data_IF_838126234957
#
_entry.id   IF_838126234957
#
_cell.length_a   1.000
_cell.length_b   1.000
_cell.length_c   1.000
_cell.angle_alpha   90.00
_cell.angle_beta   90.00
_cell.angle_gamma   90.00
#
_symmetry.space_group_name_H-M   'P 1'
#
loop_
_entity.id
_entity.type
_entity.pdbx_description
1 polymer ?
#
# COMPACT_ATOMS: atom_id res chain seq x y z
N UNK A 1 25.65 -6.46 11.48
CA UNK A 1 24.76 -5.04 10.82
C UNK A 1 23.60 -5.38 9.90
N UNK A 2 22.38 -5.59 10.44
CA UNK A 2 21.50 -5.60 11.68
C UNK A 2 21.10 -7.24 11.87
N UNK A 3 21.09 -7.11 13.33
CA UNK A 3 20.87 -8.47 13.98
C UNK A 3 19.26 -8.38 14.75
N UNK A 4 18.41 -7.27 14.15
CA UNK A 4 17.15 -7.33 15.02
C UNK A 4 16.27 -6.82 14.22
N UNK A 5 15.79 -7.99 13.31
CA UNK A 5 14.52 -7.56 12.43
C UNK A 5 13.35 -7.82 12.67
N UNK A 6 13.38 -8.28 14.20
CA UNK A 6 11.96 -9.47 14.39
C UNK A 6 11.97 -8.94 16.07
N UNK A 7 13.08 -8.16 16.23
CA UNK A 7 12.81 -7.92 17.66
C UNK A 7 11.45 -7.28 18.70
N UNK A 8 10.48 -7.66 19.02
CA UNK A 8 9.48 -6.69 19.38
C UNK A 8 9.79 -6.79 21.32
N UNK A 9 9.93 -5.45 21.53
CA UNK A 9 10.34 -5.04 22.98
C UNK A 9 12.03 -5.73 23.39
N UNK A 10 12.78 -5.91 22.66
CA UNK A 10 14.23 -6.20 22.93
C UNK A 10 14.48 -8.11 23.33
N UNK A 11 13.00 -8.50 22.94
CA UNK A 11 13.15 -10.06 22.77
C UNK A 11 14.19 -10.67 21.83
N UNK A 12 14.66 -10.87 21.71
CA UNK A 12 15.56 -11.60 20.08
C UNK A 12 15.53 -13.42 19.56
N UNK A 13 14.82 -13.47 20.37
CA UNK A 13 14.36 -15.11 20.35
C UNK A 13 13.84 -15.46 19.14
N UNK A 14 13.01 -14.42 18.38
CA UNK A 14 12.48 -14.39 17.23
C UNK A 14 13.89 -14.34 15.91
N UNK A 15 14.53 -13.03 16.20
CA UNK A 15 15.43 -13.07 15.53
C UNK A 15 16.45 -13.99 15.73
N UNK A 16 16.70 -14.59 16.26
CA UNK A 16 17.87 -15.87 16.47
C UNK A 16 17.70 -17.08 15.64
N UNK A 17 15.80 -17.24 15.91
CA UNK A 17 15.15 -18.86 15.20
C UNK A 17 15.25 -18.39 13.69
N UNK A 18 14.60 -17.21 13.84
CA UNK A 18 14.92 -16.81 11.70
C UNK A 18 16.36 -16.43 11.38
N UNK A 19 17.00 -16.16 11.79
CA UNK A 19 18.74 -16.68 11.17
C UNK A 19 19.08 -17.75 10.94
N UNK A 20 18.71 -18.67 12.16
CA UNK A 20 19.18 -20.37 11.84
C UNK A 20 18.32 -20.96 10.65
N UNK A 21 16.84 -20.46 10.07
CA UNK A 21 16.46 -20.79 9.07
C UNK A 21 16.68 -20.50 7.80
N UNK A 22 16.99 -19.18 8.32
CA UNK A 22 18.31 -18.32 6.93
C UNK A 22 19.20 -19.15 6.73
N UNK A 23 20.22 -19.25 7.65
CA UNK A 23 21.32 -19.60 6.95
C UNK A 23 21.48 -21.39 6.24
N UNK A 24 20.63 -22.10 6.66
CA UNK A 24 20.63 -23.67 6.11
C UNK A 24 19.30 -23.87 5.30
N UNK A 25 18.13 -23.58 5.42
CA UNK A 25 17.03 -24.01 4.23
C UNK A 25 16.95 -23.23 3.41
N UNK A 26 16.68 -21.62 3.24
CA UNK A 26 16.68 -20.86 2.12
C UNK A 26 18.04 -20.50 1.62
N UNK A 27 19.14 -20.52 1.76
CA UNK A 27 20.50 -21.17 1.13
C UNK A 27 20.43 -22.09 0.54
N UNK A 28 20.16 -22.97 0.98
CA UNK A 28 19.68 -24.44 0.33
C UNK A 28 19.12 -24.63 -0.96
N UNK A 29 17.94 -23.71 -0.82
CA UNK A 29 16.80 -23.41 -1.89
C UNK A 29 16.92 -22.64 -2.95
N UNK A 30 18.07 -21.32 -2.39
CA UNK A 30 18.62 -20.44 -3.77
C UNK A 30 19.97 -21.13 -4.57
N UNK A 31 20.63 -21.75 -3.77
CA UNK A 31 21.60 -22.89 -4.15
C UNK A 31 21.14 -23.28 -5.20
N UNK A 32 19.76 -24.97 -5.00
CA UNK A 32 19.45 -25.51 -5.32
C UNK A 32 18.66 -24.85 -6.56
N UNK A 33 17.99 -23.62 -6.46
CA UNK A 33 17.19 -23.26 -7.87
C UNK A 33 18.20 -22.59 -8.80
N UNK A 34 19.45 -21.96 -8.20
CA UNK A 34 20.79 -21.08 -9.25
C UNK A 34 21.86 -22.68 -9.64
N UNK A 35 21.44 -24.17 -9.53
CA UNK A 35 21.93 -25.02 -9.96
C UNK A 35 21.18 -25.68 -10.54
N UNK A 36 19.97 -25.87 -10.55
CA UNK A 36 18.69 -26.21 -11.17
C UNK A 36 18.34 -27.67 -10.85
N UNK A 37 18.84 -27.65 -9.14
CA UNK A 37 18.85 -29.34 -8.74
C UNK A 37 17.85 -28.99 -7.50
N UNK A 38 16.78 -27.85 -7.58
CA UNK A 38 15.72 -27.99 -6.79
C UNK A 38 14.73 -28.47 -7.61
N UNK A 39 13.51 -29.13 -6.81
CA UNK A 39 12.48 -29.51 -7.34
C UNK A 39 11.42 -28.52 -7.54
N UNK A 40 11.14 -27.65 -8.51
CA UNK A 40 9.81 -26.58 -8.43
C UNK A 40 8.53 -27.03 -8.32
N UNK A 41 8.09 -28.30 -8.13
CA UNK A 41 7.28 -29.03 -7.77
C UNK A 41 6.98 -28.64 -6.52
N UNK A 42 8.35 -29.12 -5.65
CA UNK A 42 8.11 -28.12 -4.05
C UNK A 42 7.33 -27.14 -4.10
N UNK A 43 6.29 -26.98 -4.25
CA UNK A 43 5.30 -25.64 -3.87
C UNK A 43 5.83 -25.21 -3.28
N UNK A 44 5.42 -26.03 -1.83
CA UNK A 44 5.61 -25.27 -0.16
C UNK A 44 6.50 -24.70 0.51
N UNK A 45 7.79 -25.55 0.06
CA UNK A 45 8.80 -25.21 0.39
C UNK A 45 9.55 -23.60 -0.41
N UNK A 46 8.78 -23.47 -1.91
CA UNK A 46 8.73 -21.85 -2.56
C UNK A 46 8.04 -21.42 -2.03
N UNK A 47 6.70 -21.87 -1.63
CA UNK A 47 5.75 -20.50 -0.95
C UNK A 47 6.55 -20.23 0.33
N UNK A 48 6.95 -20.89 1.53
CA UNK A 48 7.25 -20.65 2.81
C UNK A 48 8.79 -19.78 2.30
N UNK A 49 9.25 -20.32 1.55
CA UNK A 49 10.62 -19.48 1.06
C UNK A 49 10.04 -17.85 0.68
N UNK A 50 8.82 -17.53 -0.36
CA UNK A 50 8.50 -16.52 -0.95
C UNK A 50 7.92 -15.43 0.52
N UNK A 51 7.37 -16.22 1.34
CA UNK A 51 6.42 -15.54 2.13
C UNK A 51 7.34 -14.95 3.19
N UNK A 52 8.54 -15.38 3.43
CA UNK A 52 9.67 -15.14 4.61
C UNK A 52 10.44 -14.13 4.14
N UNK A 53 10.66 -14.24 2.39
CA UNK A 53 11.65 -13.22 2.01
C UNK A 53 10.79 -11.74 1.74
N UNK A 54 8.90 -11.90 1.57
CA UNK A 54 8.10 -10.90 1.80
C UNK A 54 8.48 -10.00 3.17
N UNK A 55 8.50 -11.14 4.08
CA UNK A 55 8.27 -10.46 5.67
C UNK A 55 9.59 -10.12 5.86
N UNK A 56 10.98 -10.58 5.26
CA UNK A 56 11.93 -10.00 5.37
C UNK A 56 11.84 -8.31 4.81
N UNK A 57 11.38 -8.22 3.24
CA UNK A 57 11.65 -7.14 2.87
C UNK A 57 10.57 -6.09 3.41
N UNK A 58 9.60 -6.41 4.35
CA UNK A 58 8.78 -5.75 4.72
C UNK A 58 8.78 -5.31 6.49
N UNK A 59 9.91 -5.81 7.05
CA UNK A 59 10.74 -5.53 8.34
C UNK A 59 11.45 -4.64 8.10
N UNK A 60 12.44 -4.50 7.08
CA UNK A 60 13.23 -3.71 6.54
C UNK A 60 12.70 -2.52 6.19
N UNK A 61 11.51 -2.32 5.77
CA UNK A 61 10.46 -1.13 5.71
C UNK A 61 9.52 -0.97 7.39
N UNK A 62 9.54 -1.75 7.69
CA UNK A 62 9.06 -1.73 9.59
C UNK A 62 9.86 -0.67 10.29
N UNK A 63 11.09 0.04 9.56
CA UNK A 63 11.79 1.21 10.36
C UNK A 63 9.98 2.24 9.85
N UNK A 64 8.94 1.72 10.83
CA UNK A 64 7.70 2.84 10.14
C UNK A 64 7.53 3.79 10.50
N UNK A 65 9.28 4.42 10.98
CA UNK A 65 8.77 5.99 11.17
C UNK A 65 9.01 6.87 9.65
N UNK A 66 9.05 6.43 8.82
CA UNK A 66 9.05 7.02 7.71
C UNK A 66 7.57 6.83 6.68
N UNK A 67 6.73 5.86 7.00
CA UNK A 67 5.34 5.25 6.90
C UNK A 67 4.56 6.66 7.77
N UNK A 68 4.88 6.59 9.07
CA UNK A 68 4.09 7.59 9.91
C UNK A 68 4.63 9.09 9.28
N UNK A 69 5.83 9.03 9.21
CA UNK A 69 6.31 10.74 8.43
C UNK A 69 5.45 10.78 6.86
N UNK A 70 5.19 9.69 6.32
CA UNK A 70 4.86 9.70 4.97
C UNK A 70 3.61 10.31 5.02
N UNK A 71 2.50 9.31 5.99
CA UNK A 71 1.14 9.35 5.58
C UNK A 71 1.06 10.77 6.80
N UNK A 72 1.66 11.32 7.63
CA UNK A 72 1.67 12.37 7.99
C UNK A 72 1.72 13.89 7.08
N UNK A 73 2.88 13.60 6.35
CA UNK A 73 2.92 14.41 5.32
C UNK A 73 1.60 14.20 4.18
N UNK A 74 1.16 13.20 3.57
CA UNK A 74 0.02 12.93 3.06
C UNK A 74 -1.58 13.54 3.62
N UNK A 75 -1.14 13.66 4.50
CA UNK A 75 -2.61 13.98 5.16
C UNK A 75 -2.29 15.34 5.43
N UNK A 76 -1.40 15.81 6.00
CA UNK A 76 -0.58 17.56 6.25
C UNK A 76 -0.87 18.08 5.31
N UNK A 77 -0.46 17.65 3.34
CA UNK A 77 -0.55 18.61 2.43
C UNK A 77 -1.98 18.55 1.57
N UNK A 78 -3.03 17.42 2.09
CA UNK A 78 -4.04 17.32 1.87
C UNK A 78 -4.68 18.43 2.90
N UNK A 79 -4.82 18.13 3.63
CA UNK A 79 -5.75 19.14 5.02
C UNK A 79 -5.45 20.10 5.48
N UNK A 80 -3.96 20.85 4.82
CA UNK A 80 -3.63 22.08 5.12
C UNK A 80 -3.59 22.89 3.59
N UNK A 81 -3.72 22.33 2.72
CA UNK A 81 -4.41 23.22 1.17
C UNK A 81 -6.17 23.39 1.08
N UNK A 82 -5.74 24.50 1.20
CA UNK A 82 -7.38 25.17 1.46
C UNK A 82 -8.12 24.59 0.47
N UNK A 83 -7.62 24.77 -0.85
CA UNK A 83 -7.99 24.44 -2.38
C UNK A 83 -8.43 23.12 -2.16
N UNK A 84 -7.43 22.36 -2.27
CA UNK A 84 -7.63 20.66 -2.15
C UNK A 84 -8.68 20.07 -0.66
N UNK A 85 -8.88 20.54 0.32
CA UNK A 85 -9.73 20.45 0.90
C UNK A 85 -11.05 20.92 0.43
N UNK A 86 -11.51 22.77 -0.14
CA UNK A 86 -13.10 22.46 -0.52
C UNK A 86 -13.35 21.88 -1.63
N UNK A 87 -12.11 21.36 -2.58
CA UNK A 87 -12.58 20.12 -3.67
C UNK A 87 -13.15 19.08 -3.35
N UNK A 88 -12.33 18.81 -2.15
CA UNK A 88 -12.19 17.42 -1.72
C UNK A 88 -13.79 17.22 -0.60
N UNK A 89 -14.66 18.80 -0.02
CA UNK A 89 -15.49 18.31 0.46
C UNK A 89 -17.00 18.66 -0.32
N UNK A 90 -16.96 19.73 -1.57
CA UNK A 90 -17.94 19.39 -2.51
C UNK A 90 -17.58 18.40 -3.14
N UNK A 91 -16.63 17.23 -3.70
CA UNK A 91 -17.10 15.49 -4.22
C UNK A 91 -17.66 14.63 -3.22
N UNK A 92 -17.44 14.86 -2.00
CA UNK A 92 -18.14 14.10 -0.71
C UNK A 92 -19.24 14.56 -0.72
N UNK A 93 -19.95 15.81 -0.97
CA UNK A 93 -20.96 16.11 -0.67
C UNK A 93 -21.92 16.09 -1.87
N UNK A 94 -21.42 15.78 -2.71
CA UNK A 94 -21.74 15.94 -4.49
C UNK A 94 -22.01 14.08 -4.39
N UNK A 95 -21.45 13.12 -4.02
CA UNK A 95 -21.36 11.79 -4.25
C UNK A 95 -22.20 11.40 -3.52
N UNK A 96 -22.61 12.01 -1.94
CA UNK A 96 -23.30 11.49 -0.86
C UNK A 96 -24.95 11.80 -1.06
N UNK A 97 -25.48 12.28 -1.87
CA UNK A 97 -26.55 12.97 -1.67
C UNK A 97 -27.74 12.92 -0.60
N UNK A 98 -28.07 11.36 -0.56
CA UNK A 98 -28.49 10.83 0.60
C UNK A 98 -28.23 11.43 2.00
N UNK A 99 -26.67 11.42 2.46
CA UNK A 99 -26.07 11.64 3.73
C UNK A 99 -26.83 13.23 3.75
N UNK A 100 -26.62 14.11 2.35
CA UNK A 100 -26.41 15.99 2.64
C UNK A 100 -28.32 15.96 3.16
N UNK A 101 -29.11 14.84 2.13
CA UNK A 101 -30.59 15.01 2.14
C UNK A 101 -30.73 15.10 4.18
N UNK A 102 -30.27 13.55 4.70
CA UNK A 102 -30.47 13.76 6.06
C UNK A 102 -30.34 14.93 7.27
N UNK A 103 -28.84 15.34 6.38
CA UNK A 103 -28.23 16.27 7.73
C UNK A 103 -29.59 17.64 7.33
N UNK A 104 -29.58 17.99 6.09
CA UNK A 104 -30.95 19.03 5.81
C UNK A 104 -32.21 19.14 7.03
N UNK A 105 -32.74 17.87 6.56
CA UNK A 105 -33.79 17.66 7.04
C UNK A 105 -34.22 17.25 8.43
N UNK A 106 -32.67 17.00 9.41
CA UNK A 106 -32.25 16.96 10.32
C UNK A 106 -32.35 18.89 10.93
N UNK A 107 -31.80 19.54 10.46
CA UNK A 107 -31.46 20.99 10.42
C UNK A 107 -32.82 21.71 10.17
N UNK A 108 -33.72 21.39 9.31
CA UNK A 108 -35.03 21.70 8.74
C UNK A 108 -35.92 21.22 10.00
N UNK A 109 -36.12 20.19 11.37
CA UNK A 109 -36.86 19.90 12.19
C UNK A 109 -36.07 21.00 13.46
N UNK A 110 -34.80 21.14 13.32
CA UNK A 110 -34.80 22.28 14.33
C UNK A 110 -34.90 23.55 13.90
N UNK A 111 -34.61 23.66 12.81
CA UNK A 111 -35.55 25.13 12.54
C UNK A 111 -36.69 25.92 12.24
N UNK A 112 -37.16 27.22 12.77
CA UNK A 112 -38.29 27.67 12.18
C UNK A 112 -39.13 27.59 11.21
N UNK A 113 -38.61 26.80 9.83
CA UNK A 113 -39.06 26.75 9.01
C UNK A 113 -40.39 25.56 9.51
N UNK A 114 -41.58 25.96 8.85
CA UNK A 114 -42.89 25.15 8.95
C UNK A 114 -42.85 23.86 8.46
N UNK A 115 -42.87 22.90 8.68
CA UNK A 115 -43.03 21.41 8.17
C UNK A 115 -43.67 21.71 6.79
N UNK A 116 -44.43 21.94 6.22
CA UNK A 116 -45.15 22.25 5.36
C UNK A 116 -44.22 22.63 3.97
N UNK A 117 -43.68 23.85 4.59
CA UNK A 117 -42.10 24.06 3.56
C UNK A 117 -41.12 23.37 3.30
N UNK A 118 -40.68 22.49 4.09
CA UNK A 118 -39.54 21.53 4.28
C UNK A 118 -39.41 21.04 2.86
N UNK A 119 -40.03 20.48 2.09
CA UNK A 119 -40.19 19.51 0.41
C UNK A 119 -39.67 21.21 -0.35
N UNK A 120 -40.21 22.10 -0.52
CA UNK A 120 -40.05 23.05 -1.14
C UNK A 120 -38.54 24.00 -0.94
N UNK A 121 -38.33 23.96 0.16
CA UNK A 121 -36.95 24.43 0.88
C UNK A 121 -35.86 23.50 0.33
N UNK A 122 -36.10 22.11 0.35
CA UNK A 122 -35.15 21.32 0.34
C UNK A 122 -34.78 21.02 -1.43
N UNK A 123 -35.96 21.02 -2.58
CA UNK A 123 -36.06 21.47 -3.58
C UNK A 123 -34.94 22.41 -4.21
N UNK A 124 -35.23 23.66 -3.82
CA UNK A 124 -34.37 24.88 -3.90
C UNK A 124 -33.37 24.78 -3.73
N UNK A 125 -32.75 23.96 -2.13
CA UNK A 125 -31.40 23.92 -2.32
C UNK A 125 -30.77 23.03 -2.70
N UNK A 126 -31.09 22.07 -3.24
CA UNK A 126 -30.20 20.94 -4.06
C UNK A 126 -30.61 21.08 -5.75
N UNK A 127 -31.34 22.45 -6.29
CA UNK A 127 -31.06 23.09 -7.30
C UNK A 127 -30.37 24.02 -7.50
N UNK A 128 -29.41 24.53 -6.72
CA UNK A 128 -29.03 25.72 -6.69
C UNK A 128 -27.71 25.52 -6.01
N UNK A 129 -27.42 24.47 -5.63
CA UNK A 129 -26.22 23.54 -5.04
C UNK A 129 -25.17 23.85 -5.57
N UNK A 130 -24.93 24.07 -6.82
CA UNK A 130 -23.66 24.88 -7.10
C UNK A 130 -23.08 26.16 -6.72
N UNK A 131 -24.19 27.10 -6.94
CA UNK A 131 -24.18 28.63 -6.07
C UNK A 131 -23.79 28.88 -4.94
N UNK A 132 -24.25 27.73 -4.08
CA UNK A 132 -23.90 28.55 -2.49
C UNK A 132 -22.64 27.30 -2.39
N UNK A 133 -22.73 26.01 -2.77
CA UNK A 133 -21.63 24.72 -2.01
C UNK A 133 -20.28 25.52 -2.19
N UNK A 134 -19.67 26.40 -2.90
CA UNK A 134 -18.28 26.92 -2.77
C UNK A 134 -18.25 27.78 -1.52
N UNK A 135 -18.81 28.56 -1.37
CA UNK A 135 -19.24 29.59 -0.21
C UNK A 135 -19.41 28.58 0.82
N UNK A 136 -20.36 27.91 1.25
CA UNK A 136 -20.57 27.03 2.66
C UNK A 136 -19.83 26.32 2.71
N UNK A 137 -18.99 25.55 2.08
CA UNK A 137 -17.58 24.76 1.86
C UNK A 137 -16.58 25.25 2.80
N UNK A 138 -16.38 26.70 1.95
CA UNK A 138 -15.46 27.11 2.74
C UNK A 138 -15.34 27.73 3.78
N UNK A 139 -16.74 28.29 4.38
CA UNK A 139 -17.34 28.88 5.61
C UNK A 139 -16.90 27.53 6.43
N UNK A 140 -17.78 26.72 6.44
CA UNK A 140 -17.42 25.09 7.46
C UNK A 140 -16.10 24.87 7.32
N UNK A 141 -15.08 24.91 6.22
CA UNK A 141 -13.87 24.87 6.40
C UNK A 141 -13.38 25.65 7.19
N UNK A 142 -13.28 26.83 7.05
CA UNK A 142 -12.28 28.26 7.68
C UNK A 142 -12.65 27.66 9.44
N UNK A 143 -14.23 27.73 9.90
CA UNK A 143 -15.02 27.54 11.33
C UNK A 143 -14.29 25.74 11.63
N UNK A 144 -14.03 24.92 10.65
CA UNK A 144 -13.50 23.26 11.46
C UNK A 144 -11.86 23.34 10.89
N UNK A 145 -11.27 23.93 10.76
CA UNK A 145 -9.82 23.55 10.10
C UNK A 145 -9.05 23.36 11.21
N UNK A 146 -9.52 24.78 12.72
CA UNK A 146 -8.14 24.33 13.50
C UNK A 146 -8.88 22.79 14.57
N UNK A 147 -10.17 22.72 14.13
CA UNK A 147 -10.67 21.65 15.00
C UNK A 147 -9.83 20.12 14.11
N UNK A 148 -10.13 20.36 13.17
CA UNK A 148 -10.20 19.22 12.40
C UNK A 148 -8.69 18.58 11.83
N UNK A 149 -7.48 19.77 12.17
CA UNK A 149 -5.95 19.81 12.38
C UNK A 149 -5.90 18.81 13.75
N UNK A 150 -6.34 19.18 14.68
CA UNK A 150 -6.43 18.33 15.98
C UNK A 150 -6.48 17.01 15.75
N UNK A 151 -7.83 16.72 15.25
CA UNK A 151 -8.72 15.49 15.57
C UNK A 151 -8.26 14.88 14.33
N UNK A 152 -7.29 15.07 13.20
CA UNK A 152 -6.49 14.22 12.23
C UNK A 152 -5.53 13.83 13.09
N UNK A 153 -4.87 15.14 13.10
CA UNK A 153 -3.30 14.45 14.29
C UNK A 153 -3.63 13.34 15.00
N UNK A 154 -4.90 13.45 15.87
CA UNK A 154 -5.06 12.46 16.97
C UNK A 154 -5.70 11.40 16.42
N UNK A 155 -6.18 10.97 15.54
CA UNK A 155 -6.52 9.86 14.69
C UNK A 155 -5.44 9.14 14.13
N UNK A 156 -4.55 9.61 13.99
CA UNK A 156 -3.18 9.28 12.94
C UNK A 156 -2.51 7.66 13.60
N UNK A 157 -1.93 8.23 15.07
CA UNK A 157 -1.79 6.91 15.83
C UNK A 157 -2.60 5.20 15.80
N UNK A 158 -4.06 5.49 15.62
CA UNK A 158 -5.27 4.75 15.85
C UNK A 158 -4.63 4.23 14.17
N UNK A 159 -5.06 5.15 13.51
CA UNK A 159 -5.26 4.80 12.01
C UNK A 159 -3.78 3.82 11.82
N UNK A 160 -2.43 4.78 11.67
CA UNK A 160 -1.21 3.90 11.49
C UNK A 160 -1.50 2.36 12.19
N UNK A 161 -1.82 2.47 13.15
CA UNK A 161 -2.15 1.25 14.08
C UNK A 161 -2.89 0.10 13.14
N UNK A 162 -3.99 0.74 12.67
CA UNK A 162 -4.70 0.22 12.01
C UNK A 162 -4.13 -0.85 10.83
N UNK A 163 -3.12 0.44 9.63
CA UNK A 163 -2.63 -0.26 8.81
C UNK A 163 -1.68 -0.70 9.12
N UNK A 164 -1.06 -0.87 9.91
CA UNK A 164 -0.06 -1.90 10.69
C UNK A 164 -0.85 -3.12 10.70
N UNK A 165 -1.82 -3.21 11.13
CA UNK A 165 -2.65 -4.48 11.53
C UNK A 165 -2.69 -5.47 10.43
N UNK A 166 -3.41 -4.47 9.67
CA UNK A 166 -4.19 -5.07 8.07
C UNK A 166 -2.81 -5.24 7.45
N UNK A 167 -1.59 -4.66 7.20
CA UNK A 167 -0.35 -4.93 6.55
C UNK A 167 0.00 -6.01 7.56
N UNK A 168 0.13 -6.42 8.59
CA UNK A 168 1.08 -7.35 9.09
C UNK A 168 0.02 -8.56 9.46
N UNK A 169 -1.41 -8.54 9.72
CA UNK A 169 -2.46 -9.35 10.12
C UNK A 169 -3.38 -10.04 8.80
N UNK A 170 -2.23 -10.48 7.74
CA UNK A 170 -2.43 -11.46 6.78
C UNK A 170 -1.55 -12.43 7.57
N UNK A 171 -1.80 -13.40 7.97
CA UNK A 171 -1.43 -14.47 8.77
C UNK A 171 -0.60 -15.12 7.66
N UNK A 172 0.93 -15.45 8.08
CA UNK A 172 2.22 -15.98 6.66
C UNK A 172 1.20 -17.47 6.37
N UNK A 173 0.33 -18.04 7.17
CA UNK A 173 -0.18 -19.63 6.48
C UNK A 173 -1.03 -19.35 6.05
N UNK A 174 -1.82 -18.24 5.28
CA UNK A 174 -2.83 -17.87 4.44
C UNK A 174 -2.17 -17.42 3.59
N UNK A 175 -0.44 -16.36 3.43
CA UNK A 175 -0.15 -16.32 2.13
C UNK A 175 0.64 -17.47 1.75
N UNK A 176 1.24 -18.39 2.33
CA UNK A 176 1.81 -19.44 1.80
C UNK A 176 0.63 -20.30 1.24
N UNK A 177 -0.35 -20.46 1.67
CA UNK A 177 -1.62 -21.35 0.39
C UNK A 177 -1.66 -20.75 -0.63
N UNK A 178 -1.84 -19.24 -0.72
CA UNK A 178 -1.54 -18.48 -2.00
C UNK A 178 -0.77 -18.98 -2.63
N UNK A 179 0.56 -18.75 -2.58
CA UNK A 179 1.71 -18.91 -3.16
C UNK A 179 1.92 -20.18 -3.58
N UNK A 180 1.39 -21.18 -2.97
CA UNK A 180 1.17 -22.68 -3.13
C UNK A 180 0.85 -22.79 -3.99
N UNK A 181 -0.22 -22.39 -4.53
CA UNK A 181 -1.06 -22.71 -5.75
C UNK A 181 -0.33 -21.93 -7.02
N UNK A 182 0.51 -21.42 -6.94
CA UNK A 182 1.34 -21.05 -8.02
C UNK A 182 1.93 -21.79 -8.82
N UNK A 183 2.13 -21.84 -10.05
CA UNK A 183 3.04 -22.62 -11.23
C UNK A 183 4.65 -21.35 -11.17
N UNK A 184 5.73 -22.82 -11.02
CA UNK A 184 6.92 -22.28 -10.88
C UNK A 184 8.07 -22.16 -11.91
N UNK A 185 8.42 -21.60 -12.47
CA UNK A 185 9.79 -21.82 -13.38
C UNK A 185 10.92 -20.62 -13.14
N UNK A 186 11.72 -21.03 -13.93
CA UNK A 186 13.59 -20.54 -13.53
C UNK A 186 13.71 -19.53 -15.19
N UNK A 187 13.41 -17.71 -15.13
CA UNK A 187 13.34 -17.63 -16.14
C UNK A 187 14.70 -17.10 -16.48
N UNK A 188 16.05 -16.51 -17.42
CA UNK A 188 16.64 -16.23 -18.06
C UNK A 188 16.50 -15.08 -18.70
N UNK A 189 17.57 -13.92 -18.27
CA UNK A 189 17.39 -12.22 -18.61
C UNK A 189 18.43 -12.74 -19.52
N UNK A 190 18.83 -11.79 -20.74
CA UNK A 190 19.58 -11.37 -21.40
C UNK A 190 20.41 -10.16 -20.72
N UNK A 191 19.50 -8.87 -20.30
CA UNK A 191 20.00 -7.94 -19.71
C UNK A 191 20.40 -8.77 -17.88
N UNK A 192 21.93 -7.99 -17.39
CA UNK A 192 21.75 -8.28 -16.03
C UNK A 192 20.83 -7.50 -14.94
N UNK A 193 20.32 -8.23 -14.31
CA UNK A 193 19.13 -7.97 -13.68
C UNK A 193 20.19 -7.38 -12.31
N UNK A 194 19.18 -6.12 -11.59
CA UNK A 194 19.48 -6.08 -9.86
C UNK A 194 19.14 -6.54 -9.04
N UNK A 195 19.41 -6.37 -7.96
CA UNK A 195 19.11 -7.20 -6.97
C UNK A 195 18.46 -5.28 -5.95
N UNK A 196 17.34 -5.47 -5.68
CA UNK A 196 16.67 -4.33 -4.64
C UNK A 196 16.86 -5.06 -3.36
N UNK A 197 16.78 -3.96 -2.05
CA UNK A 197 17.08 -4.37 -1.05
C UNK A 197 15.32 -4.98 -0.57
N UNK A 198 13.89 -5.12 -1.80
CA UNK A 198 13.01 -6.08 -2.01
C UNK A 198 13.41 -6.32 -2.59
N UNK A 199 13.41 -7.82 -2.34
CA UNK A 199 13.80 -9.10 -2.97
C UNK A 199 12.58 -9.84 -4.03
N UNK A 200 11.05 -9.69 -3.69
CA UNK A 200 10.21 -10.13 -4.28
C UNK A 200 9.13 -9.14 -4.33
N UNK A 201 9.38 -9.28 -5.96
CA UNK A 201 7.90 -8.36 -6.46
C UNK A 201 6.64 -9.48 -7.26
N UNK A 202 5.88 -8.35 -6.41
CA UNK A 202 4.09 -9.09 -7.02
C UNK A 202 3.37 -8.39 -8.20
N UNK A 203 2.75 -9.11 -9.05
CA UNK A 203 2.25 -8.32 -10.31
C UNK A 203 0.50 -8.74 -9.40
N UNK A 204 0.03 -7.35 -9.37
CA UNK A 204 -1.52 -7.77 -9.47
C UNK A 204 -2.33 -7.49 -10.19
N UNK A 205 -3.42 -7.84 -9.95
CA UNK A 205 -4.79 -6.93 -10.51
C UNK A 205 -4.70 -5.44 -10.51
N UNK A 206 -5.06 -4.00 -10.87
CA UNK A 206 -5.23 -3.10 -11.00
C UNK A 206 -4.79 -1.85 -11.42
N UNK A 207 -4.57 -0.83 -10.80
CA UNK A 207 -3.95 0.29 -11.32
C UNK A 207 -2.57 0.32 -10.77
N UNK A 208 -1.65 -0.13 -9.58
CA UNK A 208 -0.56 -0.43 -9.12
C UNK A 208 -0.36 -2.11 -9.53
N UNK A 209 0.09 -1.98 -10.72
CA UNK A 209 0.31 -3.29 -11.39
C UNK A 209 1.62 -4.23 -10.72
N UNK A 210 2.39 -3.68 -9.92
CA UNK A 210 3.80 -4.45 -9.01
C UNK A 210 3.63 -3.44 -7.67
N UNK A 211 4.00 -4.81 -7.19
CA UNK A 211 4.17 -4.12 -5.63
C UNK A 211 4.97 -5.09 -4.78
N UNK A 212 5.67 -4.99 -4.08
CA UNK A 212 6.65 -5.22 -3.25
C UNK A 212 6.26 -6.35 -1.91
N UNK A 213 4.70 -6.18 -1.88
CA UNK A 213 3.91 -7.36 -0.57
C UNK A 213 3.20 -7.71 -1.03
N UNK A 214 2.28 -8.24 -0.91
CA UNK A 214 0.97 -8.86 -1.37
C UNK A 214 -0.38 -8.17 0.06
N UNK A 215 -0.99 -8.10 -0.67
CA UNK A 215 -2.04 -7.52 0.21
C UNK A 215 -3.78 -8.70 0.18
N UNK A 216 -4.49 -8.56 0.99
CA UNK A 216 -5.45 -9.50 1.37
C UNK A 216 -6.62 -9.26 0.59
N UNK A 217 -6.72 -8.13 -0.44
CA UNK A 217 -7.80 -7.46 -1.17
C UNK A 217 -6.98 -7.60 -2.92
N UNK A 218 -5.70 -8.02 -2.82
CA UNK A 218 -4.83 -7.93 -4.16
C UNK A 218 -5.32 -9.49 -5.34
N UNK A 219 -5.69 -9.38 -6.57
CA UNK A 219 -6.04 -10.37 -7.25
C UNK A 219 -4.28 -10.97 -7.46
N UNK A 220 -3.44 -11.81 -7.07
CA UNK A 220 -2.41 -11.75 -7.73
C UNK A 220 -2.72 -12.54 -8.67
N UNK A 221 -1.24 -12.09 -9.52
CA UNK A 221 -1.19 -12.51 -11.04
C UNK A 221 0.15 -13.38 -10.92
N UNK A 222 1.39 -12.88 -10.63
CA UNK A 222 2.28 -13.74 -10.60
C UNK A 222 3.73 -13.28 -9.83
N UNK A 223 4.63 -13.59 -9.30
CA UNK A 223 5.84 -13.59 -8.37
C UNK A 223 6.93 -13.58 -9.23
N UNK A 224 7.28 -12.53 -9.15
CA UNK A 224 9.22 -12.68 -9.64
C UNK A 224 10.26 -12.28 -8.34
N UNK A 225 10.92 -12.98 -8.35
CA UNK A 225 12.19 -13.39 -7.24
C UNK A 225 13.47 -13.10 -8.15
N UNK A 226 14.65 -12.15 -8.50
CA UNK A 226 15.45 -12.23 -8.57
C UNK A 226 16.69 -12.90 -8.30
N UNK A 227 16.97 -13.91 -8.71
CA UNK A 227 18.27 -15.18 -8.07
C UNK A 227 19.12 -15.03 -8.33
N UNK A 228 20.11 -14.36 -9.44
CA UNK A 228 21.53 -13.70 -9.48
C UNK A 228 21.41 -13.05 -10.67
N UNK A 229 22.49 -12.53 -11.81
CA UNK A 229 22.47 -11.31 -12.33
C UNK A 229 21.54 -11.65 -13.54
N UNK A 230 21.49 -13.22 -14.04
CA UNK A 230 20.36 -13.84 -15.35
C UNK A 230 19.25 -14.60 -14.89
N UNK A 231 19.07 -14.86 -13.65
CA UNK A 231 17.80 -15.63 -13.93
C UNK A 231 16.89 -14.64 -12.59
N UNK A 232 15.50 -15.70 -12.94
CA UNK A 232 14.49 -14.79 -11.68
C UNK A 232 13.97 -15.92 -11.42
N UNK A 233 13.38 -16.44 -10.32
CA UNK A 233 12.25 -17.03 -10.67
C UNK A 233 10.54 -16.76 -10.65
N UNK A 234 10.37 -17.14 -11.32
CA UNK A 234 8.78 -16.50 -12.09
C UNK A 234 7.82 -17.35 -10.97
N UNK A 235 6.72 -16.96 -9.89
CA UNK A 235 5.62 -17.94 -9.76
C UNK A 235 4.34 -17.30 -11.21
N UNK A 236 3.21 -17.96 -11.22
CA UNK A 236 2.07 -17.50 -12.06
C UNK A 236 0.84 -18.39 -11.66
N UNK A 237 0.12 -17.56 -11.57
CA UNK A 237 -1.27 -17.86 -11.26
C UNK A 237 -1.78 -18.95 -12.45
N UNK A 238 -1.28 -17.87 -13.78
CA UNK A 238 -1.80 -19.11 -15.07
C UNK A 238 -0.64 -19.23 -15.59
N UNK A 239 -0.58 -20.48 -16.32
CA UNK A 239 0.50 -21.10 -17.47
C UNK A 239 0.75 -20.09 -18.28
N UNK A 240 -0.42 -19.70 -18.88
CA UNK A 240 -0.27 -18.84 -20.09
C UNK A 240 0.36 -17.56 -19.80
N UNK A 241 0.14 -16.76 -18.89
CA UNK A 241 0.31 -15.50 -18.37
C UNK A 241 1.91 -15.68 -19.01
N UNK A 242 2.29 -14.34 -20.42
CA UNK A 242 3.61 -14.42 -20.45
C UNK A 242 4.39 -13.45 -19.16
N UNK A 243 5.34 -13.39 -18.47
CA UNK A 243 6.14 -12.76 -17.83
C UNK A 243 6.87 -11.20 -18.56
N UNK A 244 6.48 -10.57 -18.24
CA UNK A 244 6.71 -9.44 -18.23
C UNK A 244 8.25 -8.79 -17.84
N UNK A 245 9.13 -9.63 -18.46
CA UNK A 245 10.73 -9.42 -18.10
C UNK A 245 10.88 -8.46 -18.68
N UNK A 246 11.03 -7.15 -19.76
CA UNK A 246 11.17 -6.20 -20.10
C UNK A 246 11.15 -4.98 -19.04
N UNK A 247 11.76 -4.50 -18.82
CA UNK A 247 11.89 -3.55 -17.68
C UNK A 247 11.56 -3.80 -16.54
N UNK A 248 11.73 -5.23 -16.44
CA UNK A 248 11.57 -5.44 -14.92
C UNK A 248 12.82 -4.57 -13.53
N UNK A 249 14.22 -4.29 -14.57
CA UNK A 249 14.89 -3.52 -13.41
C UNK A 249 14.74 -2.81 -13.27
N UNK A 250 13.44 -1.43 -14.08
CA UNK A 250 12.77 -0.46 -13.79
C UNK A 250 11.98 -0.99 -12.19
N UNK A 251 10.94 -2.20 -12.05
CA UNK A 251 9.86 -2.37 -11.75
C UNK A 251 10.86 -3.10 -10.53
N UNK A 252 11.95 -3.40 -10.07
CA UNK A 252 13.04 -3.75 -9.55
C UNK A 252 13.38 -2.37 -8.35
N UNK A 253 13.98 -1.18 -8.88
CA UNK A 253 14.44 -0.40 -8.64
C UNK A 253 12.71 0.21 -7.70
N UNK A 254 11.79 0.45 -8.55
CA UNK A 254 10.87 0.85 -8.51
C UNK A 254 10.33 0.86 -6.58
N UNK A 255 10.62 -0.52 -6.54
CA UNK A 255 9.48 -1.59 -5.48
C UNK A 255 11.03 -1.52 -4.56
N UNK A 256 12.19 -0.89 -4.82
CA UNK A 256 13.35 -0.85 -3.80
C UNK A 256 13.22 0.26 -3.01
N UNK A 257 13.34 0.57 -1.79
CA UNK A 257 13.54 1.61 -0.36
C UNK A 257 14.62 2.70 -0.47
N UNK A 258 15.72 1.87 -0.17
CA UNK A 258 17.19 2.57 -0.43
C UNK A 258 18.16 2.51 -1.27
N UNK A 259 17.99 1.12 -1.94
CA UNK A 259 19.46 0.48 -2.66
C UNK A 259 18.71 -0.27 -3.53
N UNK A 260 19.44 -0.66 -4.85
CA UNK A 260 19.91 -2.01 -5.25
C UNK A 260 20.99 -2.06 -5.28
N UNK A 261 21.87 -3.77 -5.49
CA UNK A 261 23.07 -4.20 -6.38
C UNK A 261 22.30 -4.26 -7.70
N UNK A 262 24.23 -4.49 -7.97
CA UNK A 262 24.08 -5.08 -9.31
C UNK A 262 25.57 -5.26 -9.53
N UNK A 263 25.88 -6.58 -10.34
CA UNK A 263 27.24 -7.57 -10.51
C UNK A 263 28.00 -6.24 -11.41
N UNK A 264 26.74 -5.66 -12.47
CA UNK A 264 27.75 -4.81 -13.51
C UNK A 264 27.37 -3.68 -13.31
N UNK A 265 28.36 -2.34 -13.32
CA UNK A 265 27.56 -0.80 -13.46
C UNK A 265 27.56 -1.11 -14.91
N UNK A 266 26.92 -0.09 -15.53
CA UNK A 266 26.00 0.62 -17.00
C UNK A 266 25.64 1.93 -16.66
N UNK A 267 25.28 2.57 -17.00
CA UNK A 267 25.27 4.01 -17.35
C UNK A 267 23.48 4.01 -16.95
N UNK A 268 22.91 2.89 -17.68
CA UNK A 268 21.14 3.19 -17.17
C UNK A 268 21.10 3.21 -15.67
N UNK A 269 21.87 2.35 -14.45
CA UNK A 269 21.82 2.43 -12.78
C UNK A 269 21.21 3.96 -12.66
N UNK A 270 21.95 5.10 -13.39
CA UNK A 270 21.37 6.43 -12.60
C UNK A 270 20.33 6.75 -12.60
N UNK A 271 19.87 6.28 -13.74
CA UNK A 271 18.11 6.42 -14.11
C UNK A 271 17.42 5.35 -13.32
N UNK A 272 17.64 4.30 -13.03
CA UNK A 272 17.28 3.69 -12.25
C UNK A 272 17.25 3.85 -10.32
N UNK A 273 18.12 4.61 -10.25
CA UNK A 273 18.27 5.06 -8.93
C UNK A 273 17.06 6.12 -8.58
N UNK A 274 17.20 7.09 -10.22
CA UNK A 274 15.87 8.18 -9.73
C UNK A 274 14.18 7.84 -9.77
N UNK A 275 14.46 5.66 -9.84
CA UNK A 275 13.35 5.70 -9.61
C UNK A 275 12.96 4.70 -8.46
N UNK A 276 13.69 4.70 -7.46
CA UNK A 276 14.15 4.68 -6.09
C UNK A 276 12.94 4.19 -5.12
N UNK A 277 11.79 3.83 -4.59
CA UNK A 277 11.33 4.31 -3.79
C UNK A 277 9.77 4.80 -4.52
N UNK A 278 9.85 4.97 -5.65
CA UNK A 278 8.38 5.62 -6.68
C UNK A 278 7.43 4.36 -6.18
N UNK A 279 7.40 3.50 -6.22
CA UNK A 279 6.59 2.31 -6.04
C UNK A 279 6.58 1.42 -4.54
N UNK A 280 6.96 2.32 -3.71
CA UNK A 280 7.10 1.68 -2.35
C UNK A 280 6.01 1.68 -1.44
N UNK A 281 4.78 2.87 -2.12
CA UNK A 281 3.87 3.09 -1.01
C UNK A 281 3.22 2.52 -0.32
N UNK A 282 3.14 1.67 1.40
CA UNK A 282 2.29 0.75 2.29
C UNK A 282 0.68 1.77 1.85
N UNK A 283 0.47 2.63 1.50
CA UNK A 283 -0.73 3.73 1.33
C UNK A 283 -1.16 4.48 0.31
N UNK A 284 -2.19 3.66 0.09
CA UNK A 284 -2.65 4.52 -0.98
C UNK A 284 -3.28 6.06 -1.24
N UNK A 285 -3.44 6.87 -2.18
CA UNK A 285 -4.64 7.35 -2.48
C UNK A 285 -5.85 7.53 -1.84
N UNK A 286 -5.88 6.38 -2.34
CA UNK A 286 -7.70 6.23 -2.51
C UNK A 286 -7.91 5.62 0.00
N UNK A 287 -6.62 5.08 0.30
CA UNK A 287 -6.93 4.95 1.75
C UNK A 287 -6.86 5.55 2.57
N UNK A 288 -6.23 7.32 2.23
CA UNK A 288 -6.07 8.45 2.90
C UNK A 288 -7.45 9.23 2.23
N UNK A 289 -7.68 9.14 1.13
CA UNK A 289 -9.33 9.78 0.98
C UNK A 289 -10.49 8.73 1.93
N UNK A 290 -10.52 7.91 2.12
CA UNK A 290 -11.30 7.04 3.27
C UNK A 290 -11.11 7.39 4.70
N UNK A 291 -10.09 7.86 4.84
CA UNK A 291 -9.69 8.12 5.92
C UNK A 291 -10.05 9.48 6.35
N UNK A 292 -10.02 10.82 5.29
CA UNK A 292 -10.56 12.06 5.48
C UNK A 292 -12.08 11.64 5.16
N UNK A 293 -12.71 11.16 4.80
CA UNK A 293 -14.17 10.60 4.39
C UNK A 293 -14.83 10.56 6.34
N UNK A 294 -14.18 9.44 6.75
CA UNK A 294 -14.38 9.03 7.92
C UNK A 294 -14.45 10.19 8.73
N UNK A 295 -13.50 11.29 9.02
CA UNK A 295 -13.14 12.07 9.46
C UNK A 295 -14.36 13.46 9.43
N UNK A 296 -14.66 13.83 7.82
CA UNK A 296 -15.45 15.07 7.78
C UNK A 296 -17.04 14.16 7.95
N UNK A 297 -17.34 12.93 8.09
CA UNK A 297 -18.38 12.67 7.98
C UNK A 297 -18.64 12.63 9.72
N UNK A 298 -18.00 12.59 10.38
CA UNK A 298 -18.35 11.98 11.65
C UNK A 298 -17.75 13.97 12.52
N UNK A 299 -17.83 14.72 11.67
CA UNK A 299 -17.43 16.01 12.34
C UNK A 299 -19.03 17.06 11.60
N UNK A 300 -19.27 15.95 10.65
CA UNK A 300 -20.91 16.95 10.15
C UNK A 300 -22.30 16.40 10.83
N UNK A 301 -21.82 15.22 11.42
CA UNK A 301 -23.20 14.32 11.95
C UNK A 301 -23.25 15.31 13.64
#
# INVERSE_FOLDING_TARGET
LENKFYSIFDDSSVDDKMTKEETYKYSRIVNGLLEQTFDLKDRKALSEFICHMEIRTKNIRDNLIDLYAYLCEQLRSRVFDKSTLVDYFQRALISNPEKIESLIQNELKKSLIPESLHGQFKKIFFENIQLWLPDAAEGIINNFLPKFERQIISAIPETVKKVQLNVLGSTADNKVKIYESLHYSILYTQEPLILGDSIVIFEVSGERKFKPFYEKNDILRSIYLPLDSHSLLYGASNLNDKPSINGINKIIAQCSVDFFISKHHSKNHDLLREEIGTNTFIVTNAYIDGILDEIIWNNLS
#
